data_IF_087572957662
#
_entry.id   IF_087572957662
#
_cell.length_a   1.000
_cell.length_b   1.000
_cell.length_c   1.000
_cell.angle_alpha   90.00
_cell.angle_beta   90.00
_cell.angle_gamma   90.00
#
_symmetry.space_group_name_H-M   'P 1'
#
loop_
_entity.id
_entity.type
_entity.pdbx_description
1 polymer ?
#
# COMPACT_ATOMS: atom_id res chain seq x y z
N UNK A 1 -19.43 25.49 -15.83
CA UNK A 1 -19.76 24.36 -15.58
C UNK A 1 -19.88 23.25 -16.77
N UNK A 2 -21.41 23.67 -16.73
CA UNK A 2 -22.27 22.72 -18.00
C UNK A 2 -21.98 23.05 -19.35
N UNK A 3 -21.50 23.66 -19.69
CA UNK A 3 -21.43 24.32 -21.60
C UNK A 3 -19.51 24.02 -21.50
N UNK A 4 -18.95 23.18 -20.49
CA UNK A 4 -17.74 22.96 -20.59
C UNK A 4 -17.65 21.12 -20.77
N UNK A 5 -18.67 20.79 -20.63
CA UNK A 5 -19.12 19.08 -20.20
C UNK A 5 -19.74 18.94 -21.63
N UNK A 6 -19.66 19.80 -21.89
CA UNK A 6 -21.06 19.51 -23.24
C UNK A 6 -20.03 19.79 -24.62
N UNK A 7 -18.67 20.41 -24.59
CA UNK A 7 -17.81 20.79 -25.98
C UNK A 7 -16.11 19.27 -25.95
N UNK A 8 -16.59 19.12 -24.65
CA UNK A 8 -15.84 18.21 -24.71
C UNK A 8 -16.18 17.01 -23.91
N UNK A 9 -16.70 15.95 -24.88
CA UNK A 9 -17.39 14.57 -23.94
C UNK A 9 -16.22 13.62 -23.66
N UNK A 10 -15.94 13.62 -22.36
CA UNK A 10 -15.40 12.22 -21.87
C UNK A 10 -15.49 10.99 -22.66
N UNK A 11 -14.55 10.29 -22.76
CA UNK A 11 -14.58 9.06 -23.78
C UNK A 11 -15.09 8.25 -23.11
N UNK A 12 -16.03 7.79 -23.94
CA UNK A 12 -17.65 6.69 -23.14
C UNK A 12 -16.62 5.36 -22.55
N UNK A 13 -16.30 5.49 -21.74
CA UNK A 13 -15.38 4.43 -21.24
C UNK A 13 -16.62 3.31 -20.64
N UNK A 14 -16.69 1.99 -21.64
CA UNK A 14 -17.72 1.56 -21.00
C UNK A 14 -17.47 0.20 -20.13
N UNK A 15 -17.91 0.93 -18.83
CA UNK A 15 -17.63 0.04 -17.67
C UNK A 15 -17.91 -1.59 -17.37
N UNK A 16 -19.11 -1.43 -18.23
CA UNK A 16 -19.50 -2.85 -18.16
C UNK A 16 -18.84 -3.69 -18.79
N UNK A 17 -17.73 -3.68 -19.41
CA UNK A 17 -16.80 -4.99 -20.21
C UNK A 17 -15.86 -5.10 -19.00
N UNK A 18 -15.46 -4.22 -18.18
CA UNK A 18 -14.37 -4.17 -17.41
C UNK A 18 -14.98 -5.98 -16.15
N UNK A 19 -15.61 -6.51 -16.59
CA UNK A 19 -16.04 -7.26 -15.36
C UNK A 19 -14.96 -8.95 -15.43
N UNK A 20 -14.12 -8.70 -16.54
CA UNK A 20 -13.23 -9.94 -16.89
C UNK A 20 -11.93 -9.28 -17.18
N UNK A 21 -11.48 -8.67 -16.76
CA UNK A 21 -9.85 -8.66 -15.70
C UNK A 21 -9.82 -9.34 -15.08
N UNK A 22 -9.47 -10.47 -15.71
CA UNK A 22 -8.39 -11.87 -15.15
C UNK A 22 -7.34 -11.34 -14.30
N UNK A 23 -7.45 -10.59 -13.21
CA UNK A 23 -6.24 -10.60 -12.32
C UNK A 23 -6.62 -12.24 -11.51
N UNK A 24 -4.88 -12.37 -12.00
CA UNK A 24 -4.88 -13.83 -11.64
C UNK A 24 -5.46 -14.36 -9.87
N UNK A 25 -6.53 -15.44 -10.30
CA UNK A 25 -7.27 -16.10 -9.05
C UNK A 25 -6.39 -16.03 -8.26
N UNK A 26 -6.06 -15.26 -6.66
CA UNK A 26 -5.08 -15.60 -6.02
C UNK A 26 -5.98 -16.63 -5.05
N UNK A 27 -5.66 -17.91 -5.43
CA UNK A 27 -6.41 -19.63 -4.77
C UNK A 27 -6.49 -19.05 -3.42
N UNK A 28 -7.31 -18.43 -2.92
CA UNK A 28 -7.84 -18.53 -1.38
C UNK A 28 -7.62 -19.83 -0.63
N UNK A 29 -7.67 -20.91 -1.31
CA UNK A 29 -7.15 -22.13 -0.84
C UNK A 29 -5.94 -22.56 0.00
N UNK A 30 -5.00 -21.94 -1.12
CA UNK A 30 -3.33 -21.76 -0.77
C UNK A 30 -3.09 -21.15 0.66
N UNK A 31 -4.11 -20.36 0.74
CA UNK A 31 -3.97 -19.24 2.32
C UNK A 31 -4.39 -19.99 3.45
N UNK A 32 -5.06 -21.33 3.21
CA UNK A 32 -5.57 -21.65 4.56
C UNK A 32 -5.15 -23.32 4.92
N UNK A 33 -4.10 -23.71 5.48
CA UNK A 33 -4.12 -24.90 6.10
C UNK A 33 -4.89 -26.06 6.03
N UNK A 34 -4.14 -26.88 6.15
CA UNK A 34 -5.69 -28.73 6.19
C UNK A 34 -6.33 -28.56 7.47
N UNK A 35 -6.14 -27.70 8.31
CA UNK A 35 -6.86 -27.50 9.45
C UNK A 35 -7.95 -25.90 9.67
N UNK A 36 -8.25 -25.72 8.29
CA UNK A 36 -8.43 -24.05 8.18
C UNK A 36 -8.66 -23.34 8.89
N UNK A 37 -6.89 -23.10 9.06
CA UNK A 37 -6.76 -22.01 9.33
C UNK A 37 -5.82 -20.87 8.26
N UNK A 38 -5.97 -19.65 8.69
CA UNK A 38 -5.21 -18.74 7.81
C UNK A 38 -3.51 -18.47 7.65
N UNK A 39 -3.09 -19.41 6.45
CA UNK A 39 -1.33 -19.78 6.75
C UNK A 39 -0.85 -18.51 6.49
N UNK A 40 -1.11 -17.08 6.35
CA UNK A 40 -0.76 -16.21 6.50
C UNK A 40 -0.80 -14.95 6.83
N UNK A 41 -1.77 -14.41 8.15
CA UNK A 41 -1.85 -13.29 8.47
C UNK A 41 -1.50 -13.36 10.32
N UNK A 42 -0.58 -12.41 10.45
CA UNK A 42 0.09 -12.63 11.91
C UNK A 42 -1.06 -12.18 12.95
N UNK A 43 -1.26 -13.17 13.87
CA UNK A 43 -2.08 -13.44 14.84
C UNK A 43 -3.20 -11.91 15.64
N UNK A 44 -2.23 -10.98 15.98
CA UNK A 44 -2.37 -9.42 15.88
C UNK A 44 -3.30 -8.83 14.90
N UNK A 45 -3.07 -9.07 14.21
CA UNK A 45 -3.92 -8.26 12.93
C UNK A 45 -5.44 -8.45 12.55
N UNK A 46 -5.54 -10.05 13.35
CA UNK A 46 -6.63 -10.92 12.48
C UNK A 46 -7.83 -10.71 14.67
N UNK A 47 -6.92 -10.64 15.64
CA UNK A 47 -7.49 -10.26 16.56
C UNK A 47 -8.19 -8.73 16.67
N UNK A 48 -6.75 -7.90 16.24
CA UNK A 48 -7.38 -6.50 16.38
C UNK A 48 -8.43 -6.12 15.07
N UNK A 49 -8.49 -6.90 13.83
CA UNK A 49 -9.91 -6.49 12.88
C UNK A 49 -11.13 -7.31 13.35
N UNK A 50 -10.83 -8.36 14.50
CA UNK A 50 -12.13 -9.03 15.60
C UNK A 50 -12.50 -7.60 16.68
N UNK A 51 -11.78 -7.27 17.16
CA UNK A 51 -12.13 -6.45 18.61
C UNK A 51 -12.47 -5.12 17.68
N UNK A 52 -12.30 -4.40 16.52
CA UNK A 52 -12.56 -3.49 16.05
C UNK A 52 -14.09 -3.88 15.05
N UNK A 53 -14.61 -5.03 14.69
CA UNK A 53 -15.55 -5.12 14.04
C UNK A 53 -16.61 -5.42 15.55
N UNK A 54 -16.11 -6.32 16.80
CA UNK A 54 -17.16 -6.10 18.02
C UNK A 54 -17.56 -4.31 18.45
N UNK A 55 -16.10 -3.81 18.48
CA UNK A 55 -16.74 -2.16 18.83
C UNK A 55 -17.25 -1.48 17.58
N UNK A 56 -17.10 -1.82 16.48
CA UNK A 56 -17.89 -1.23 14.89
C UNK A 56 -18.08 -1.84 14.09
N UNK A 57 -19.18 -2.59 13.89
CA UNK A 57 -19.57 -3.57 13.41
C UNK A 57 -19.81 -3.22 11.76
N UNK A 58 -20.32 -1.56 11.53
CA UNK A 58 -20.03 -1.18 10.33
C UNK A 58 -19.14 -1.12 9.67
N UNK A 59 -17.53 -1.43 10.48
CA UNK A 59 -16.71 -1.64 9.24
C UNK A 59 -15.83 -2.85 9.11
N UNK A 60 -16.98 -3.90 9.16
CA UNK A 60 -16.70 -5.38 8.62
C UNK A 60 -17.65 -4.75 6.80
N UNK A 61 -16.95 -4.40 6.20
CA UNK A 61 -17.67 -4.11 4.92
C UNK A 61 -17.17 -5.24 3.92
N UNK A 62 -17.83 -5.21 3.14
CA UNK A 62 -17.34 -6.40 2.01
C UNK A 62 -16.01 -6.47 1.61
N UNK A 63 -14.41 -7.30 1.21
CA UNK A 63 -13.40 -7.04 0.79
C UNK A 63 -13.81 -5.99 -0.80
N UNK A 64 -14.42 -6.42 -1.49
CA UNK A 64 -15.19 -5.48 -2.79
C UNK A 64 -15.38 -4.30 -2.68
N UNK A 65 -15.98 -3.62 -1.67
CA UNK A 65 -16.09 -2.47 -1.80
C UNK A 65 -15.17 -1.27 -0.69
N UNK A 66 -14.20 -2.28 0.11
CA UNK A 66 -13.14 -1.77 0.37
C UNK A 66 -11.94 -1.71 -0.73
N UNK A 67 -11.67 -2.61 -1.54
CA UNK A 67 -10.91 -2.79 -2.70
C UNK A 67 -11.04 -1.28 -3.82
N UNK A 68 -12.17 -1.61 -3.92
CA UNK A 68 -13.01 -0.37 -4.83
C UNK A 68 -12.85 1.34 -4.51
N UNK A 69 -13.06 1.33 -3.00
CA UNK A 69 -12.81 2.47 -2.29
C UNK A 69 -11.23 2.63 -2.13
N UNK A 70 -10.70 2.11 -2.00
CA UNK A 70 -9.18 2.40 -1.28
C UNK A 70 -8.31 2.62 -2.61
N UNK A 71 -8.87 2.60 -3.64
CA UNK A 71 -8.53 2.60 -5.51
C UNK A 71 -9.28 3.34 -6.61
N UNK A 72 -10.01 4.28 -5.37
CA UNK A 72 -10.64 5.15 -6.39
C UNK A 72 -9.68 6.94 -6.11
N UNK A 73 -9.17 6.67 -7.06
CA UNK A 73 -8.12 8.39 -7.06
C UNK A 73 -8.77 9.11 -7.84
N UNK A 74 -8.59 10.30 -7.22
CA UNK A 74 -9.20 11.72 -7.39
C UNK A 74 -8.89 11.78 -9.07
N UNK A 75 -9.42 12.36 -9.97
CA UNK A 75 -9.27 12.51 -10.97
C UNK A 75 -9.10 11.52 -12.32
N UNK A 76 -8.80 10.34 -11.62
CA UNK A 76 -8.77 9.00 -12.20
C UNK A 76 -10.25 8.15 -12.24
N UNK A 77 -10.83 7.56 -10.78
CA UNK A 77 -12.41 7.20 -10.87
C UNK A 77 -13.03 8.08 -10.15
N UNK A 78 -14.43 7.80 -10.06
CA UNK A 78 -15.01 8.80 -9.26
C UNK A 78 -15.48 8.17 -7.97
N UNK A 79 -15.44 8.90 -6.90
CA UNK A 79 -15.48 8.70 -5.55
C UNK A 79 -16.87 6.99 -5.14
N UNK A 80 -16.51 6.20 -4.46
CA UNK A 80 -16.96 4.87 -4.23
C UNK A 80 -17.97 5.26 -2.90
N UNK A 81 -19.45 4.57 -3.34
CA UNK A 81 -20.44 4.62 -2.19
C UNK A 81 -20.57 3.32 -2.03
N UNK A 82 -20.60 3.01 -0.60
CA UNK A 82 -21.99 2.02 -0.48
C UNK A 82 -22.10 2.35 1.31
N UNK A 83 -23.58 1.08 1.83
CA UNK A 83 -23.60 0.99 3.04
C UNK A 83 -23.58 -0.28 3.51
N UNK A 84 -23.88 -0.20 5.11
CA UNK A 84 -22.93 -1.56 5.74
C UNK A 84 -24.01 -1.36 6.86
N UNK A 85 -24.34 -2.82 7.46
CA UNK A 85 -25.03 -2.69 8.87
C UNK A 85 -24.41 -2.05 9.84
N UNK A 86 -24.78 -1.46 10.77
CA UNK A 86 -24.34 -1.00 12.19
C UNK A 86 -24.19 -1.52 13.48
N UNK A 87 -24.68 -3.00 13.06
CA UNK A 87 -24.70 -4.25 14.22
C UNK A 87 -26.38 -3.64 14.83
N UNK A 88 -26.95 -2.42 14.55
CA UNK A 88 -27.86 -2.46 15.21
C UNK A 88 -29.42 -2.32 14.70
N UNK A 89 -28.78 -3.00 13.31
CA UNK A 89 -30.14 -2.82 11.79
C UNK A 89 -30.38 -1.03 11.53
N UNK A 90 -29.25 -0.63 11.92
CA UNK A 90 -29.32 0.66 10.50
C UNK A 90 -28.14 0.65 9.79
N UNK A 91 -28.18 1.27 8.70
CA UNK A 91 -27.50 1.58 7.59
C UNK A 91 -26.26 2.46 8.10
N UNK A 92 -24.75 2.05 7.87
CA UNK A 92 -23.79 3.24 7.61
C UNK A 92 -23.51 3.22 6.39
N UNK A 93 -23.26 4.37 5.83
CA UNK A 93 -22.86 5.33 4.63
C UNK A 93 -21.62 5.35 4.67
N UNK A 94 -20.84 4.77 3.68
CA UNK A 94 -19.45 5.04 3.29
C UNK A 94 -19.21 5.81 2.35
N UNK A 95 -18.48 6.92 2.01
CA UNK A 95 -17.95 7.55 1.08
C UNK A 95 -16.18 8.28 0.79
N UNK A 96 -16.04 7.00 -0.27
CA UNK A 96 -14.48 6.92 -0.53
C UNK A 96 -13.81 7.68 -1.47
N UNK A 97 -12.78 7.30 -1.39
CA UNK A 97 -11.69 7.54 -2.31
C UNK A 97 -10.74 7.19 -1.65
N UNK A 98 -9.44 7.11 -2.78
CA UNK A 98 -8.28 6.59 -2.79
C UNK A 98 -7.28 6.56 -1.28
N UNK A 99 -6.86 5.62 -1.33
CA UNK A 99 -6.05 5.30 0.61
C UNK A 99 -4.98 6.44 0.09
N UNK A 100 -4.39 6.93 -1.16
CA UNK A 100 -3.08 8.06 -1.17
C UNK A 100 -3.10 9.37 -0.71
N UNK A 101 -4.70 9.38 -0.77
CA UNK A 101 -5.12 10.54 0.14
C UNK A 101 -4.66 11.11 1.47
N UNK A 102 -5.09 9.68 2.14
CA UNK A 102 -4.41 9.57 3.73
C UNK A 102 -2.59 9.48 4.03
N UNK A 103 -2.64 8.09 2.75
CA UNK A 103 -1.06 7.25 3.15
C UNK A 103 -0.88 6.57 2.05
N UNK A 104 0.03 7.46 1.23
CA UNK A 104 0.67 6.37 -0.20
C UNK A 104 1.55 5.23 0.27
N UNK A 105 1.97 5.81 1.61
CA UNK A 105 2.83 4.57 1.74
C UNK A 105 2.37 4.30 3.25
N UNK A 106 1.53 3.08 3.55
CA UNK A 106 0.72 2.40 4.74
C UNK A 106 1.53 1.90 5.39
N UNK A 107 2.83 1.84 5.42
CA UNK A 107 3.80 1.32 6.47
C UNK A 107 3.74 1.30 7.78
N UNK A 108 3.77 2.92 7.83
CA UNK A 108 3.82 3.30 9.22
C UNK A 108 2.43 3.20 9.82
N UNK A 109 1.15 3.31 9.11
CA UNK A 109 0.11 2.95 9.63
C UNK A 109 -0.20 1.47 10.16
N UNK A 110 0.44 1.05 9.38
CA UNK A 110 1.05 -0.82 9.81
C UNK A 110 1.20 -0.85 11.07
N UNK A 111 2.44 -0.54 11.27
CA UNK A 111 3.37 -0.56 12.62
C UNK A 111 2.23 0.05 13.56
N UNK A 112 2.01 1.79 13.86
CA UNK A 112 1.16 2.16 15.02
C UNK A 112 -0.08 0.97 14.64
N UNK A 113 -1.02 0.66 13.82
CA UNK A 113 -2.20 -0.45 14.25
C UNK A 113 -1.39 -1.46 14.84
N UNK A 114 -0.46 -2.36 14.73
CA UNK A 114 0.54 -3.49 15.41
C UNK A 114 0.53 -2.84 16.81
N UNK A 115 1.50 -1.82 17.32
CA UNK A 115 1.67 -1.03 18.17
C UNK A 115 0.51 -1.03 19.38
N UNK A 116 -0.69 -0.39 19.00
CA UNK A 116 -1.84 -0.24 19.62
C UNK A 116 -2.59 -1.65 19.82
N UNK A 117 -2.45 -2.09 18.90
CA UNK A 117 -3.21 -3.43 18.85
C UNK A 117 -3.00 -4.25 20.02
N UNK A 118 -1.28 -3.97 20.41
CA UNK A 118 -0.14 -4.76 21.45
C UNK A 118 -0.83 -4.06 22.92
N UNK A 119 -1.17 -2.84 22.54
CA UNK A 119 -1.47 -1.99 23.63
C UNK A 119 -2.64 -2.20 24.36
N UNK A 120 -3.82 -2.69 22.96
CA UNK A 120 -4.99 -3.15 23.78
C UNK A 120 -5.27 -4.28 24.25
N UNK A 121 -4.79 -5.64 23.57
CA UNK A 121 -5.04 -7.08 23.96
C UNK A 121 -4.17 -7.31 25.50
N UNK A 122 -4.86 -7.80 26.12
CA UNK A 122 -3.54 -8.68 27.06
C UNK A 122 -2.77 -9.79 26.61
N UNK A 123 -3.20 -10.81 26.11
CA UNK A 123 -2.45 -11.59 25.24
C UNK A 123 -1.31 -11.35 24.33
N UNK A 124 -0.84 -10.09 24.08
CA UNK A 124 0.42 -9.68 23.68
C UNK A 124 1.10 -8.97 24.48
N UNK A 125 0.73 -9.14 26.20
CA UNK A 125 1.39 -7.85 27.42
C UNK A 125 2.68 -8.51 27.20
N UNK A 126 3.33 -9.70 26.53
CA UNK A 126 4.72 -9.64 26.66
C UNK A 126 5.57 -9.03 25.63
N UNK A 127 4.80 -8.90 24.70
CA UNK A 127 5.32 -7.82 23.74
C UNK A 127 5.25 -6.04 24.34
N UNK A 128 6.04 -5.50 24.41
CA UNK A 128 6.20 -3.98 24.49
C UNK A 128 5.83 -3.29 23.46
N UNK A 129 4.79 -2.07 23.81
CA UNK A 129 4.47 -1.51 22.54
C UNK A 129 5.33 -0.30 21.94
N UNK A 130 5.80 -0.60 20.66
CA UNK A 130 6.88 -0.46 19.93
C UNK A 130 8.02 -1.03 20.34
N UNK A 131 8.27 -1.79 20.72
CA UNK A 131 9.29 -2.75 20.53
C UNK A 131 9.35 -3.91 19.49
N UNK A 132 9.84 -2.51 18.56
CA UNK A 132 10.36 -2.60 16.73
C UNK A 132 11.32 -3.82 16.86
N UNK A 133 12.06 -4.35 17.64
CA UNK A 133 13.11 -5.67 17.87
C UNK A 133 12.21 -6.75 17.42
N UNK A 134 11.30 -6.51 17.90
CA UNK A 134 10.50 -8.31 17.48
C UNK A 134 9.63 -7.71 16.82
N UNK A 135 9.37 -6.54 15.82
CA UNK A 135 8.60 -6.53 14.68
C UNK A 135 9.27 -6.37 13.48
N UNK A 136 9.52 -7.60 12.45
CA UNK A 136 9.88 -7.37 10.68
C UNK A 136 8.57 -6.67 10.46
N UNK A 137 9.41 -5.62 9.47
CA UNK A 137 8.40 -5.19 9.04
C UNK A 137 9.30 -4.74 7.20
N UNK A 138 8.17 -5.67 5.83
CA UNK A 138 8.52 -5.53 4.64
C UNK A 138 7.96 -3.93 4.15
N UNK A 139 8.73 -3.58 3.83
CA UNK A 139 7.41 -2.21 2.91
C UNK A 139 8.00 -2.40 1.22
N UNK A 140 6.70 -2.15 0.28
CA UNK A 140 6.78 -2.36 -1.22
C UNK A 140 6.46 -1.16 -1.55
N UNK A 141 7.42 -0.20 -2.82
CA UNK A 141 6.71 0.83 -2.95
C UNK A 141 6.39 0.23 -4.58
N UNK A 142 5.74 1.09 -5.09
CA UNK A 142 5.38 0.91 -6.83
C UNK A 142 6.31 1.62 -7.66
N UNK A 143 7.40 2.40 -7.11
CA UNK A 143 8.43 2.88 -7.32
C UNK A 143 8.26 4.71 -7.73
N UNK A 144 9.31 5.55 -8.11
CA UNK A 144 9.23 6.87 -7.68
C UNK A 144 9.89 7.50 -9.30
N UNK A 145 9.74 8.47 -9.50
CA UNK A 145 10.38 8.77 -11.28
C UNK A 145 11.90 9.10 -10.71
N UNK A 146 12.34 9.01 -12.08
CA UNK A 146 14.10 9.55 -11.74
C UNK A 146 14.75 10.75 -11.65
N UNK A 147 13.67 11.50 -12.05
CA UNK A 147 13.80 12.91 -12.20
C UNK A 147 12.71 14.00 -11.75
N UNK A 148 12.57 13.49 -10.22
CA UNK A 148 11.57 14.52 -9.30
C UNK A 148 12.25 16.05 -9.62
N UNK A 149 13.31 16.38 -9.72
CA UNK A 149 14.17 17.66 -9.72
C UNK A 149 13.69 18.15 -11.22
N UNK A 150 13.35 17.39 -11.84
CA UNK A 150 13.27 18.23 -13.41
C UNK A 150 12.09 18.02 -14.12
N UNK A 151 11.02 17.54 -13.23
CA UNK A 151 9.52 17.42 -13.84
C UNK A 151 8.87 18.70 -14.33
N UNK A 152 9.06 19.73 -13.15
CA UNK A 152 8.94 21.22 -13.40
C UNK A 152 9.29 21.71 -12.72
N UNK A 153 9.75 23.61 -13.43
CA UNK A 153 10.40 24.47 -12.44
C UNK A 153 9.15 25.21 -11.75
N UNK A 154 10.24 25.80 -10.99
CA UNK A 154 9.24 26.87 -10.32
C UNK A 154 8.89 28.47 -10.93
N UNK A 155 9.63 28.49 -12.60
CA UNK A 155 9.06 29.31 -13.29
C UNK A 155 8.09 28.84 -14.15
N UNK A 156 7.76 27.38 -14.21
CA UNK A 156 7.02 27.24 -15.08
C UNK A 156 5.35 27.06 -14.43
N UNK A 157 5.31 26.67 -13.15
CA UNK A 157 4.88 26.75 -12.51
C UNK A 157 4.15 27.70 -12.00
N UNK A 158 4.85 28.93 -11.51
CA UNK A 158 4.38 30.26 -11.76
C UNK A 158 2.98 30.66 -12.03
N UNK A 159 3.00 30.19 -13.54
CA UNK A 159 1.63 30.45 -13.96
C UNK A 159 0.83 29.48 -14.37
N UNK A 160 0.81 28.39 -13.18
CA UNK A 160 -0.35 27.47 -13.56
C UNK A 160 -1.35 28.09 -12.39
N UNK A 161 -2.58 27.85 -13.04
CA UNK A 161 -3.73 28.04 -12.47
C UNK A 161 -4.37 26.89 -11.62
N UNK A 162 -5.59 26.93 -11.13
CA UNK A 162 -6.29 26.09 -10.69
C UNK A 162 -6.18 24.27 -10.97
N UNK A 163 -6.72 24.15 -12.63
CA UNK A 163 -6.29 23.18 -13.47
C UNK A 163 -5.13 22.71 -13.62
N UNK A 164 -4.15 23.73 -13.90
CA UNK A 164 -2.36 22.99 -13.91
C UNK A 164 -2.12 22.29 -12.88
N UNK A 165 -2.22 22.58 -11.82
CA UNK A 165 -2.11 22.31 -10.41
C UNK A 165 -2.53 20.72 -10.11
N UNK A 166 -3.91 20.46 -10.22
CA UNK A 166 -4.64 19.23 -10.46
C UNK A 166 -3.86 18.38 -12.31
N UNK A 167 -4.00 19.44 -13.08
CA UNK A 167 -3.70 18.41 -14.81
C UNK A 167 -2.61 19.21 -15.38
N UNK A 168 -1.50 18.76 -15.46
CA UNK A 168 -0.39 19.46 -16.46
C UNK A 168 0.22 18.24 -16.74
N UNK A 169 0.42 18.37 -18.41
CA UNK A 169 0.86 17.33 -19.21
C UNK A 169 0.71 15.74 -19.39
N UNK A 170 -0.08 15.51 -19.02
CA UNK A 170 -0.90 14.38 -18.83
C UNK A 170 -0.57 13.48 -17.22
N UNK A 171 -0.20 14.48 -16.47
CA UNK A 171 0.07 13.97 -14.90
C UNK A 171 -0.97 14.69 -14.26
N UNK A 172 -0.99 14.33 -12.73
CA UNK A 172 -1.40 15.18 -11.65
C UNK A 172 -0.69 15.67 -10.92
N UNK A 173 -0.09 16.70 -10.81
CA UNK A 173 0.88 17.59 -10.22
C UNK A 173 1.00 17.23 -8.55
N UNK A 174 -0.25 18.07 -7.87
CA UNK A 174 -0.04 17.96 -6.54
C UNK A 174 -0.93 16.78 -6.05
N UNK A 175 -1.00 15.55 -6.67
CA UNK A 175 -1.28 14.53 -5.79
C UNK A 175 -0.14 13.35 -6.15
N UNK A 176 0.25 13.40 -7.48
CA UNK A 176 2.15 12.75 -7.59
C UNK A 176 2.67 13.35 -6.49
N UNK A 177 3.35 14.79 -6.33
CA UNK A 177 3.67 15.41 -5.45
C UNK A 177 3.46 14.95 -3.58
N UNK A 178 2.42 15.27 -3.89
CA UNK A 178 1.91 14.87 -1.99
C UNK A 178 1.88 13.37 -1.80
N UNK A 179 1.75 12.29 -2.79
CA UNK A 179 2.15 10.79 -2.56
C UNK A 179 3.56 10.55 -2.64
N UNK A 180 4.21 11.31 -3.71
CA UNK A 180 5.78 10.90 -3.11
C UNK A 180 6.61 11.26 -2.21
N UNK A 181 6.19 12.28 -1.72
CA UNK A 181 6.42 13.11 -0.51
C UNK A 181 5.95 12.37 0.52
N UNK A 182 4.40 11.60 0.78
CA UNK A 182 4.15 10.58 1.72
C UNK A 182 4.82 9.60 1.86
N UNK A 183 5.21 9.03 0.43
CA UNK A 183 6.34 7.69 0.84
C UNK A 183 7.59 7.69 1.28
N UNK A 184 8.32 9.02 0.89
CA UNK A 184 9.52 9.66 1.20
C UNK A 184 9.65 9.87 2.97
N UNK A 185 8.87 10.51 3.43
CA UNK A 185 8.45 10.38 4.47
C UNK A 185 7.83 9.76 5.68
N UNK A 186 7.54 8.68 4.96
CA UNK A 186 6.88 7.56 5.88
C UNK A 186 8.45 6.65 5.76
N UNK A 187 8.95 6.24 5.18
CA UNK A 187 10.27 5.46 4.90
C UNK A 187 11.41 6.09 5.47
N UNK A 188 11.62 7.71 5.34
CA UNK A 188 12.27 8.29 6.45
C UNK A 188 12.21 8.12 8.05
N UNK A 189 10.84 8.35 8.19
CA UNK A 189 10.30 8.37 9.92
C UNK A 189 10.57 6.83 10.24
N UNK A 190 9.96 5.77 9.64
CA UNK A 190 9.89 4.42 10.50
C UNK A 190 11.67 4.30 10.24
N UNK A 191 12.36 4.11 8.98
CA UNK A 191 13.74 4.05 9.04
C UNK A 191 14.89 4.92 10.84
N UNK A 192 14.19 6.07 10.77
CA UNK A 192 14.94 6.67 11.83
C UNK A 192 14.71 6.09 13.54
N UNK A 193 13.12 5.62 12.85
CA UNK A 193 12.78 4.76 14.72
C UNK A 193 13.61 3.41 14.42
N UNK A 194 13.74 2.71 13.66
CA UNK A 194 14.50 1.07 13.47
C UNK A 194 15.78 1.10 13.88
N UNK A 195 16.40 2.52 13.11
CA UNK A 195 18.04 2.55 13.38
C UNK A 195 18.34 3.83 15.33
N UNK A 196 17.46 4.25 15.21
CA UNK A 196 17.38 4.76 16.93
C UNK A 196 17.33 3.28 17.83
N UNK A 197 16.76 2.54 17.39
CA UNK A 197 16.33 1.29 18.99
C UNK A 197 17.44 0.71 18.21
N UNK A 198 18.73 0.43 17.45
CA UNK A 198 19.63 -0.60 16.99
C UNK A 198 18.59 -1.71 16.54
N UNK A 199 17.65 -1.83 15.22
CA UNK A 199 17.24 -3.00 14.62
C UNK A 199 16.98 -3.34 13.19
N UNK A 200 18.01 -2.03 12.83
CA UNK A 200 17.88 -1.61 11.15
C UNK A 200 17.34 -2.66 10.02
N UNK A 201 18.14 -3.86 10.68
CA UNK A 201 18.20 -5.42 9.75
C UNK A 201 16.50 -5.80 9.73
N UNK A 202 15.62 -5.20 11.05
CA UNK A 202 14.55 -5.54 10.87
C UNK A 202 13.49 -4.78 9.67
N UNK A 203 13.60 -3.40 9.33
CA UNK A 203 12.86 -2.82 8.15
C UNK A 203 13.89 -3.15 7.09
N UNK A 204 12.88 -3.31 6.07
CA UNK A 204 13.20 -3.58 4.73
C UNK A 204 12.11 -3.29 3.57
N UNK A 205 12.84 -1.73 3.06
CA UNK A 205 12.09 -1.07 2.15
C UNK A 205 12.51 -1.82 0.71
N UNK A 206 11.44 -2.46 -0.24
CA UNK A 206 12.12 -2.50 -1.70
C UNK A 206 11.29 -1.60 -2.37
N UNK A 207 11.77 -0.47 -3.21
CA UNK A 207 11.72 0.31 -3.77
C UNK A 207 12.24 0.94 -4.91
N UNK A 208 11.63 0.87 -6.21
CA UNK A 208 12.29 1.38 -7.23
C UNK A 208 12.26 3.09 -7.40
N UNK A 209 13.54 3.63 -7.65
CA UNK A 209 13.83 5.11 -7.34
C UNK A 209 13.91 6.02 -8.66
N UNK A 210 13.74 5.20 -9.62
CA UNK A 210 14.05 5.57 -11.32
C UNK A 210 13.36 5.51 -12.40
N UNK A 211 12.13 5.01 -12.23
CA UNK A 211 11.23 4.81 -13.25
C UNK A 211 11.11 5.67 -14.34
N UNK A 212 10.76 5.56 -15.67
CA UNK A 212 11.26 6.37 -17.00
C UNK A 212 9.85 5.88 -17.98
N UNK A 213 10.03 6.68 -19.02
CA UNK A 213 8.99 6.06 -19.66
C UNK A 213 7.59 6.25 -19.68
N UNK A 214 7.20 5.24 -20.38
CA UNK A 214 5.56 4.76 -19.56
C UNK A 214 5.51 4.12 -18.63
N UNK A 215 6.52 3.34 -17.46
CA UNK A 215 6.67 3.19 -16.45
C UNK A 215 5.88 3.93 -15.20
N UNK A 216 6.26 5.28 -15.67
CA UNK A 216 5.72 6.91 -14.56
C UNK A 216 4.42 6.45 -14.59
N UNK A 217 3.61 6.07 -15.50
CA UNK A 217 2.43 6.25 -15.42
C UNK A 217 1.00 5.38 -15.26
N UNK A 218 0.57 5.81 -14.48
CA UNK A 218 -0.16 4.54 -12.65
C UNK A 218 -1.28 4.37 -13.95
N UNK A 219 -1.94 4.53 -14.85
CA UNK A 219 -2.89 4.36 -15.76
C UNK A 219 -2.27 3.57 -17.26
N UNK A 220 -1.59 3.18 -17.75
CA UNK A 220 -1.12 2.27 -18.53
C UNK A 220 -1.21 1.16 -18.89
N UNK A 221 -2.02 0.67 -18.52
CA UNK A 221 -2.00 -1.24 -18.90
C UNK A 221 -2.32 -1.72 -20.30
N UNK A 222 -1.11 -0.87 -20.95
CA UNK A 222 -0.97 -1.42 -22.07
C UNK A 222 -0.18 -2.47 -21.71
N UNK A 223 -0.50 -4.10 -22.91
CA UNK A 223 0.56 -5.08 -22.54
C UNK A 223 2.16 -4.69 -22.69
N UNK A 224 2.52 -4.12 -23.69
CA UNK A 224 3.73 -3.80 -23.88
C UNK A 224 4.30 -2.71 -21.85
N UNK A 225 3.75 -1.86 -21.34
CA UNK A 225 3.85 -1.52 -20.50
C UNK A 225 3.99 -2.32 -19.26
N UNK A 226 2.87 -3.34 -19.01
CA UNK A 226 2.72 -4.30 -18.01
C UNK A 226 4.32 -4.95 -18.45
N UNK A 227 4.56 -5.58 -19.35
CA UNK A 227 6.03 -6.59 -19.74
C UNK A 227 7.08 -5.52 -19.15
N UNK A 228 7.27 -3.76 -19.46
CA UNK A 228 8.35 -3.31 -18.88
C UNK A 228 8.20 -3.30 -17.56
N UNK A 229 7.33 -2.99 -16.31
CA UNK A 229 6.68 -3.28 -15.57
C UNK A 229 7.25 -4.55 -14.65
N UNK A 230 7.20 -5.72 -14.93
CA UNK A 230 7.74 -6.71 -14.83
C UNK A 230 9.28 -6.71 -14.97
N UNK A 231 9.81 -6.31 -15.76
CA UNK A 231 11.46 -6.16 -16.25
C UNK A 231 11.52 -5.04 -15.05
N UNK A 232 11.30 -4.56 -14.81
CA UNK A 232 11.38 -3.32 -13.76
C UNK A 232 11.92 -4.07 -12.36
N UNK A 233 10.49 -4.40 -12.27
CA UNK A 233 10.79 -5.29 -10.98
C UNK A 233 11.93 -6.64 -10.97
N UNK A 234 12.07 -7.28 -12.35
CA UNK A 234 12.77 -8.28 -11.77
C UNK A 234 14.54 -7.97 -11.77
N UNK A 235 14.54 -6.19 -12.55
CA UNK A 235 16.16 -5.67 -12.38
C UNK A 235 15.78 -5.49 -11.51
N UNK A 236 14.66 -4.85 -10.32
CA UNK A 236 15.12 -4.39 -8.89
C UNK A 236 15.38 -5.32 -8.02
N UNK A 237 14.85 -6.75 -7.88
CA UNK A 237 16.06 -7.97 -6.95
C UNK A 237 17.38 -7.61 -7.38
N UNK A 238 17.93 -7.28 -8.24
CA UNK A 238 19.65 -7.37 -8.44
C UNK A 238 19.82 -5.67 -8.40
N UNK A 239 18.93 -4.97 -7.66
CA UNK A 239 20.04 -3.54 -7.24
C UNK A 239 20.18 -3.59 -5.97
N UNK A 240 20.95 -3.37 -5.53
CA UNK A 240 21.48 -2.79 -3.60
C UNK A 240 20.18 -2.14 -3.04
N UNK A 241 20.31 -2.93 -1.49
CA UNK A 241 19.15 -2.02 -0.96
C UNK A 241 19.63 -0.50 -0.66
N UNK A 242 20.73 -0.43 -0.89
CA UNK A 242 21.35 0.81 -0.31
C UNK A 242 22.16 1.54 -1.02
N UNK A 243 22.65 2.72 -1.36
CA UNK A 243 23.91 3.04 -2.13
C UNK A 243 24.84 2.82 -0.80
N UNK A 244 24.70 2.51 0.20
CA UNK A 244 25.79 2.19 1.48
C UNK A 244 25.85 0.40 2.08
N UNK A 245 25.35 0.11 1.40
CA UNK A 245 24.61 -1.41 1.28
C UNK A 245 24.63 -1.72 0.23
N UNK A 246 25.71 -2.87 -0.19
CA UNK A 246 26.00 -4.25 -1.29
C UNK A 246 25.29 -4.93 -1.55
N UNK A 247 25.08 -5.22 -0.28
CA UNK A 247 23.57 -6.07 -0.67
C UNK A 247 22.28 -6.29 -1.09
N UNK A 248 21.96 -7.08 -2.31
CA UNK A 248 21.28 -6.84 -3.30
C UNK A 248 19.40 -7.00 -2.83
N UNK A 249 19.22 -6.52 -3.25
CA UNK A 249 17.38 -6.72 -2.65
C UNK A 249 16.80 -8.78 -3.07
N UNK A 250 17.34 -8.91 -3.50
CA UNK A 250 17.41 -10.44 -3.43
C UNK A 250 18.10 -11.17 -1.89
N UNK A 251 19.02 -10.58 -2.08
CA UNK A 251 19.71 -11.07 -0.85
C UNK A 251 19.08 -10.75 0.35
N UNK A 252 18.31 -9.38 0.53
CA UNK A 252 18.09 -9.10 1.70
C UNK A 252 16.11 -9.77 1.82
N UNK A 253 15.34 -9.75 0.47
CA UNK A 253 14.29 -10.99 0.70
C UNK A 253 14.51 -11.88 1.22
N UNK A 254 16.10 -12.70 0.56
CA UNK A 254 16.31 -14.29 0.85
C UNK A 254 16.44 -14.25 2.81
N UNK A 255 17.24 -13.12 3.06
CA UNK A 255 17.29 -13.35 4.23
C UNK A 255 16.30 -12.89 5.32
N UNK A 256 15.17 -12.23 4.48
CA UNK A 256 13.92 -12.08 5.14
C UNK A 256 12.81 -12.94 5.52
N UNK A 257 13.07 -13.86 4.78
CA UNK A 257 12.18 -15.26 4.21
C UNK A 257 13.02 -16.27 5.21
N UNK A 258 13.88 -16.25 5.58
CA UNK A 258 15.10 -16.93 6.36
C UNK A 258 13.90 -16.25 7.74
N UNK A 259 14.20 -15.42 8.16
CA UNK A 259 14.04 -15.21 9.11
C UNK A 259 12.26 -15.44 9.77
N UNK A 260 11.46 -15.04 8.65
CA UNK A 260 10.04 -15.63 8.87
C UNK A 260 9.77 -16.64 8.94
N UNK A 261 10.42 -17.59 8.36
CA UNK A 261 10.83 -19.21 8.50
C UNK A 261 11.34 -19.77 9.51
N UNK A 262 12.30 -19.03 9.85
CA UNK A 262 12.25 -19.73 11.85
C UNK A 262 11.11 -19.26 12.91
N UNK A 263 10.65 -17.78 12.47
CA UNK A 263 9.76 -17.00 13.56
C UNK A 263 8.35 -18.27 13.53
N UNK A 264 7.96 -18.87 12.71
CA UNK A 264 6.68 -19.66 12.30
C UNK A 264 7.60 -21.04 12.91
N UNK A 265 8.31 -21.79 12.51
CA UNK A 265 9.00 -22.83 13.50
C UNK A 265 8.95 -22.58 14.65
N UNK A 266 9.77 -21.34 15.56
CA UNK A 266 9.62 -21.61 16.56
C UNK A 266 8.17 -21.34 17.38
N UNK A 267 7.47 -21.07 16.95
CA UNK A 267 5.81 -20.85 17.13
C UNK A 267 5.18 -21.75 17.20
N UNK A 268 5.29 -23.16 16.05
CA UNK A 268 4.89 -24.29 16.41
C UNK A 268 5.73 -24.83 17.31
N UNK A 269 6.85 -25.00 17.67
CA UNK A 269 7.49 -25.68 18.43
C UNK A 269 6.71 -25.78 19.98
N UNK A 270 6.31 -24.11 20.19
CA UNK A 270 5.90 -24.05 21.26
C UNK A 270 4.80 -23.70 21.85
N UNK A 271 3.39 -24.47 20.69
CA UNK A 271 2.61 -24.87 20.53
C UNK A 271 2.44 -26.38 20.94
N UNK A 272 2.99 -27.04 20.62
CA UNK A 272 3.54 -29.07 21.07
C UNK A 272 4.22 -29.27 22.35
N UNK A 273 4.47 -27.72 23.36
CA UNK A 273 5.22 -28.05 24.05
C UNK A 273 4.34 -27.43 25.32
#
# INVERSE_FOLDING_TARGET
MDRFLAENPQPNIDVSNHRNANVGEVNMDELIDKEGQWIYFNSIVLKQKQIQIANSPHLDAKLSDICIGTSAAPTYFPPYYFENDDGKGNQYEFNLIDGAVAAANPALIALSTVTRSVEADPSFASIKPLDIKQILLLSLGTGTTADFAGTYTAEEADNWGLVSWLFHNNSNPLIEMSSEASAIMNDYYIATIYHALGAETNYLRIEERALTGTTTQMDNATEANMNLLVQVGENLLKKPVSKKNPETNEEALKRFAKLLSERKKKRANKADS
#
